data_IF_383782095772
#
_entry.id   IF_383782095772
#
_cell.length_a   1.000
_cell.length_b   1.000
_cell.length_c   1.000
_cell.angle_alpha   90.00
_cell.angle_beta   90.00
_cell.angle_gamma   90.00
#
_symmetry.space_group_name_H-M   'P 1'
#
loop_
_entity.id
_entity.type
_entity.pdbx_description
1 polymer ?
#
# COMPACT_ATOMS: atom_id res chain seq x y z
N UNK A 1 1.85 -43.44 -18.14
CA UNK A 1 1.74 -43.13 -16.76
C UNK A 1 2.34 -41.55 -16.51
N UNK A 2 2.01 -40.60 -16.50
CA UNK A 2 2.61 -39.73 -16.34
C UNK A 2 3.52 -39.42 -14.90
N UNK A 3 4.64 -38.73 -14.88
CA UNK A 3 5.49 -38.68 -13.40
C UNK A 3 5.07 -37.56 -12.58
N UNK A 4 4.19 -36.74 -12.70
CA UNK A 4 3.13 -36.12 -12.16
C UNK A 4 2.26 -36.79 -10.94
N UNK A 5 1.31 -37.84 -11.55
CA UNK A 5 0.68 -38.84 -11.31
C UNK A 5 1.60 -39.69 -9.73
N UNK A 6 2.51 -39.89 -10.03
CA UNK A 6 3.73 -40.94 -9.23
C UNK A 6 3.79 -39.69 -8.31
N UNK A 7 4.48 -38.43 -8.61
CA UNK A 7 4.62 -37.61 -7.26
C UNK A 7 3.73 -37.31 -6.53
N UNK A 8 2.43 -37.05 -6.55
CA UNK A 8 1.11 -36.84 -6.28
C UNK A 8 0.46 -37.61 -5.58
N UNK A 9 1.17 -39.29 -6.24
CA UNK A 9 0.92 -40.05 -4.80
C UNK A 9 1.28 -40.32 -4.19
N UNK A 10 2.98 -40.16 -3.72
CA UNK A 10 3.71 -40.46 -2.83
C UNK A 10 3.84 -39.16 -1.63
N UNK A 11 3.55 -38.04 -2.50
CA UNK A 11 3.08 -36.81 -1.44
C UNK A 11 1.78 -36.90 -0.50
N UNK A 12 0.73 -37.68 -1.16
CA UNK A 12 -0.50 -37.95 -0.10
C UNK A 12 -0.26 -39.30 0.46
N UNK A 13 1.14 -39.28 0.87
CA UNK A 13 1.29 -40.95 1.35
C UNK A 13 1.22 -40.67 3.20
N UNK A 14 1.80 -39.56 3.48
CA UNK A 14 2.04 -38.91 4.81
C UNK A 14 1.34 -37.63 4.62
N UNK A 15 -0.01 -37.16 4.55
CA UNK A 15 -1.02 -36.47 4.16
C UNK A 15 -0.56 -35.34 5.39
N UNK A 16 -0.66 -35.74 6.89
CA UNK A 16 -0.11 -34.86 7.78
C UNK A 16 1.24 -33.77 7.98
N UNK A 17 2.29 -34.51 7.08
CA UNK A 17 3.67 -34.01 6.95
C UNK A 17 3.46 -32.78 5.61
N UNK A 18 2.95 -33.20 4.37
CA UNK A 18 2.75 -32.60 3.90
C UNK A 18 2.21 -30.84 4.16
N UNK A 19 0.87 -31.06 4.51
CA UNK A 19 -0.09 -30.25 5.26
C UNK A 19 0.65 -29.09 6.06
N UNK A 20 1.44 -29.78 6.94
CA UNK A 20 2.16 -28.93 7.84
C UNK A 20 3.37 -28.31 7.33
N UNK A 21 4.26 -28.91 6.51
CA UNK A 21 5.02 -27.77 5.62
C UNK A 21 4.09 -26.73 5.01
N UNK A 22 3.42 -26.88 4.40
CA UNK A 22 2.68 -26.04 3.20
C UNK A 22 2.12 -25.39 4.13
N UNK A 23 1.55 -25.53 5.41
CA UNK A 23 1.11 -24.52 6.27
C UNK A 23 1.59 -23.44 6.72
N UNK A 24 3.39 -24.51 7.06
CA UNK A 24 4.19 -23.36 7.54
C UNK A 24 4.74 -22.12 6.60
N UNK A 25 4.84 -22.52 5.40
CA UNK A 25 5.33 -21.76 4.39
C UNK A 25 4.43 -20.67 3.80
N UNK A 26 2.74 -21.24 4.02
CA UNK A 26 1.89 -20.33 4.09
C UNK A 26 1.58 -19.18 5.05
N UNK A 27 2.13 -19.53 6.49
CA UNK A 27 2.29 -18.63 7.54
C UNK A 27 3.29 -17.97 7.42
N UNK A 28 4.33 -18.05 7.14
CA UNK A 28 5.64 -17.19 6.70
C UNK A 28 5.04 -15.92 5.35
N UNK A 29 4.36 -16.42 4.45
CA UNK A 29 3.79 -15.24 3.71
C UNK A 29 2.87 -14.56 3.68
N UNK A 30 1.67 -15.15 4.80
CA UNK A 30 0.76 -14.68 5.67
C UNK A 30 1.50 -13.21 6.45
N UNK A 31 2.11 -13.28 7.16
CA UNK A 31 2.69 -12.64 8.20
C UNK A 31 3.57 -11.81 7.57
N UNK A 32 4.66 -11.88 6.04
CA UNK A 32 4.76 -10.96 5.37
C UNK A 32 4.13 -10.05 4.89
N UNK A 33 2.64 -10.82 4.23
CA UNK A 33 1.86 -9.78 3.52
C UNK A 33 0.98 -8.58 3.99
N UNK A 34 1.09 -9.50 5.79
CA UNK A 34 0.33 -8.73 6.71
C UNK A 34 1.19 -7.23 6.56
N UNK A 35 2.49 -7.67 7.29
CA UNK A 35 3.37 -6.51 7.49
C UNK A 35 3.40 -5.80 6.52
N UNK A 36 3.47 -5.72 5.27
CA UNK A 36 3.40 -4.95 3.86
C UNK A 36 2.20 -4.38 3.83
N UNK A 37 1.19 -4.87 3.90
CA UNK A 37 0.00 -4.37 4.15
C UNK A 37 -0.45 -2.85 5.62
N UNK A 38 0.40 -3.58 6.07
CA UNK A 38 0.18 -2.62 7.20
C UNK A 38 1.15 -1.73 6.97
N UNK A 39 2.35 -1.71 6.51
CA UNK A 39 3.49 -0.22 5.80
C UNK A 39 2.92 0.50 4.77
N UNK A 40 2.30 -0.39 3.60
CA UNK A 40 1.27 0.43 2.89
C UNK A 40 0.74 1.35 3.38
N UNK A 41 -0.20 1.11 4.30
CA UNK A 41 -1.49 1.27 4.88
C UNK A 41 -1.19 2.56 5.58
N UNK A 42 -0.17 2.67 6.33
CA UNK A 42 0.45 3.69 7.15
C UNK A 42 1.18 4.51 6.57
N UNK A 43 2.01 4.67 5.38
CA UNK A 43 2.77 5.17 4.51
C UNK A 43 1.35 5.71 3.76
N UNK A 44 0.04 5.14 3.24
CA UNK A 44 -0.83 5.94 2.83
C UNK A 44 -1.43 6.85 3.83
N UNK A 45 -1.68 6.43 4.89
CA UNK A 45 -2.51 7.60 5.68
C UNK A 45 -1.50 8.65 5.93
N UNK A 46 -0.22 8.14 5.78
CA UNK A 46 0.56 9.34 5.99
C UNK A 46 0.46 11.17 4.18
N UNK A 47 0.32 9.66 3.69
CA UNK A 47 0.28 10.40 2.10
C UNK A 47 -1.10 10.92 1.86
N UNK A 48 -2.21 10.49 2.91
CA UNK A 48 -3.41 11.24 2.78
C UNK A 48 -2.83 12.90 3.46
N UNK A 49 -2.00 13.10 3.92
CA UNK A 49 -1.00 14.46 4.51
C UNK A 49 -0.54 14.90 3.01
N UNK A 50 -0.74 14.45 1.81
CA UNK A 50 -0.21 14.81 0.95
C UNK A 50 -0.34 16.63 0.64
N UNK A 51 -0.61 17.09 1.82
CA UNK A 51 -0.48 18.59 1.94
C UNK A 51 0.94 18.93 2.57
N UNK A 52 1.58 17.81 2.93
CA UNK A 52 2.46 17.99 3.60
C UNK A 52 3.75 18.75 2.47
N UNK A 53 3.59 18.81 1.90
CA UNK A 53 4.56 19.27 0.40
C UNK A 53 3.90 20.22 -0.80
N UNK A 54 3.01 20.77 -0.46
CA UNK A 54 2.04 21.36 -1.50
C UNK A 54 1.22 22.44 -0.82
N UNK A 55 1.77 23.93 -0.69
CA UNK A 55 1.16 24.70 -0.15
C UNK A 55 0.16 25.31 -1.03
N UNK A 56 -1.09 25.17 -0.23
CA UNK A 56 -2.79 25.57 -0.62
C UNK A 56 -3.21 26.87 -0.06
N UNK A 57 -2.63 28.32 -1.42
CA UNK A 57 -3.31 29.58 -0.98
C UNK A 57 -4.30 29.86 -1.36
N UNK A 58 -5.14 29.88 0.09
CA UNK A 58 -6.83 29.97 -0.09
C UNK A 58 -7.14 31.88 0.15
N UNK A 59 -8.57 32.10 -0.47
CA UNK A 59 -8.69 33.40 -0.21
C UNK A 59 -8.98 33.97 1.24
N UNK A 60 -8.20 35.00 2.27
CA UNK A 60 -8.46 35.23 2.87
C UNK A 60 -10.01 35.98 3.43
N UNK A 61 -10.66 36.27 2.27
CA UNK A 61 -12.42 36.74 2.78
C UNK A 61 -13.45 35.83 2.22
N UNK A 62 -13.23 34.77 1.67
CA UNK A 62 -13.80 33.34 1.19
C UNK A 62 -13.49 32.63 0.68
N UNK A 63 -13.94 31.46 1.00
CA UNK A 63 -13.61 30.00 0.05
C UNK A 63 -14.34 29.48 -0.91
N UNK A 64 -15.32 30.27 -1.33
CA UNK A 64 -16.03 30.07 -2.25
C UNK A 64 -16.35 31.19 -3.71
N UNK A 65 -15.11 32.05 -3.39
CA UNK A 65 -14.65 32.79 -4.60
C UNK A 65 -13.20 32.60 -4.79
N UNK A 66 -13.23 32.27 -6.62
CA UNK A 66 -11.92 32.45 -6.81
C UNK A 66 -10.58 32.88 -6.84
N UNK A 67 -9.49 33.05 -6.29
CA UNK A 67 -8.12 34.00 -6.44
C UNK A 67 -8.44 34.51 -7.52
N UNK A 68 -8.31 36.01 -7.13
CA UNK A 68 -7.41 36.90 -8.44
C UNK A 68 -6.41 36.49 -9.01
N UNK A 69 -6.14 36.89 -10.60
CA UNK A 69 -5.31 36.11 -11.10
C UNK A 69 -4.04 37.80 -10.95
N UNK A 70 -4.50 38.48 -10.75
CA UNK A 70 -3.34 39.16 -9.92
C UNK A 70 -2.31 38.88 -9.00
N UNK A 71 -2.89 37.73 -8.34
CA UNK A 71 -2.40 37.13 -7.16
C UNK A 71 -1.44 36.25 -7.72
N UNK A 72 -0.92 35.47 -9.00
CA UNK A 72 -0.61 34.30 -9.35
C UNK A 72 0.79 34.70 -9.01
N UNK A 73 1.40 35.96 -9.71
CA UNK A 73 2.69 36.24 -9.28
C UNK A 73 3.01 36.37 -8.14
N UNK A 74 2.34 36.66 -6.58
CA UNK A 74 3.14 36.80 -5.45
C UNK A 74 2.53 35.31 -4.90
N UNK A 75 1.97 34.33 -5.73
CA UNK A 75 1.82 32.95 -5.32
C UNK A 75 3.07 32.12 -5.55
N UNK A 76 3.13 32.72 -6.70
CA UNK A 76 4.89 32.04 -7.30
C UNK A 76 6.33 32.48 -6.09
N UNK A 77 6.14 33.57 -5.95
CA UNK A 77 6.74 33.89 -5.09
C UNK A 77 6.92 33.41 -3.42
N UNK A 78 6.08 32.11 -2.85
CA UNK A 78 6.05 31.58 -1.59
C UNK A 78 7.27 30.32 -2.03
N UNK A 79 8.15 30.08 -1.09
CA UNK A 79 8.49 29.10 -1.16
C UNK A 79 7.63 27.82 -0.63
N UNK A 80 7.85 26.89 -1.20
CA UNK A 80 6.65 25.70 -1.05
C UNK A 80 7.09 24.24 -1.93
#
# INVERSE_FOLDING_TARGET
>A
MTDFDLIRKNLFRKPLRTVLLTVSIFMAFLIFGMLTSLNVALNRASETGAASDRLIVSNKINFTQPLPIAYVNRIATVPG
#
